data_IF_323142292624
#
_entry.id   IF_323142292624
#
_cell.length_a   1.000
_cell.length_b   1.000
_cell.length_c   1.000
_cell.angle_alpha   90.00
_cell.angle_beta   90.00
_cell.angle_gamma   90.00
#
_symmetry.space_group_name_H-M   'P 1'
#
loop_
_entity.id
_entity.type
_entity.pdbx_description
1 polymer ?
#
# COMPACT_ATOMS: atom_id res chain seq x y z
N UNK A 1 3.17 -11.21 14.11
CA UNK A 1 4.01 -11.88 14.18
C UNK A 1 5.23 -12.28 13.27
N UNK A 2 6.18 -12.90 13.87
CA UNK A 2 6.97 -13.50 13.09
C UNK A 2 6.81 -15.17 12.45
N UNK A 3 6.38 -15.27 11.14
CA UNK A 3 6.52 -16.79 10.81
C UNK A 3 7.43 -17.41 10.62
N UNK A 4 7.47 -18.87 10.84
CA UNK A 4 8.36 -19.89 10.43
C UNK A 4 8.55 -19.85 8.82
N UNK A 5 8.43 -19.04 7.94
CA UNK A 5 8.96 -19.01 6.88
C UNK A 5 9.76 -17.78 7.05
N UNK A 6 9.64 -16.58 7.53
CA UNK A 6 10.46 -16.03 7.78
C UNK A 6 11.91 -16.06 8.62
N UNK A 7 11.47 -16.90 9.78
CA UNK A 7 12.93 -18.01 10.35
C UNK A 7 13.28 -18.51 9.20
N UNK A 8 12.48 -19.30 8.52
CA UNK A 8 13.69 -20.28 7.35
C UNK A 8 14.33 -19.49 6.36
N UNK A 9 13.67 -18.17 5.71
CA UNK A 9 14.02 -17.20 4.68
C UNK A 9 15.49 -16.87 5.09
N UNK A 10 15.37 -15.84 6.74
CA UNK A 10 16.58 -15.28 7.53
C UNK A 10 17.77 -15.96 7.47
N UNK A 11 17.33 -17.53 8.13
CA UNK A 11 18.28 -18.71 8.35
C UNK A 11 19.44 -18.97 7.13
N UNK A 12 18.71 -18.91 5.76
CA UNK A 12 19.26 -19.04 4.43
C UNK A 12 20.08 -18.15 4.09
N UNK A 13 19.85 -16.97 4.48
CA UNK A 13 20.82 -15.20 4.22
C UNK A 13 22.21 -15.71 5.03
N UNK A 14 21.74 -15.78 6.43
CA UNK A 14 22.66 -15.14 7.26
C UNK A 14 23.88 -16.52 7.74
N UNK A 15 25.17 -16.35 7.24
CA UNK A 15 25.85 -17.50 7.21
C UNK A 15 26.40 -18.10 8.72
N UNK A 16 25.30 -18.88 9.36
CA UNK A 16 25.69 -19.23 10.33
C UNK A 16 25.81 -20.94 10.68
N UNK A 17 26.08 -21.67 11.95
CA UNK A 17 25.92 -22.71 12.02
C UNK A 17 24.40 -23.21 12.29
N UNK A 18 23.68 -23.54 11.52
CA UNK A 18 22.41 -24.37 11.70
C UNK A 18 22.40 -25.66 12.47
N UNK A 19 22.95 -26.48 12.23
CA UNK A 19 23.38 -28.06 13.08
C UNK A 19 23.74 -27.57 14.67
N UNK A 20 24.47 -26.52 14.93
CA UNK A 20 24.71 -26.30 16.05
C UNK A 20 24.53 -24.93 16.99
N UNK A 21 22.93 -24.57 17.32
CA UNK A 21 22.48 -23.92 17.52
C UNK A 21 23.07 -22.88 18.94
N UNK A 22 23.51 -23.77 19.74
CA UNK A 22 24.13 -23.33 20.93
C UNK A 22 25.65 -23.03 21.00
N UNK A 23 26.18 -22.95 19.94
CA UNK A 23 27.56 -22.33 19.41
C UNK A 23 27.36 -20.77 19.22
N UNK A 24 26.15 -20.47 18.93
CA UNK A 24 26.02 -18.58 18.48
C UNK A 24 26.64 -18.05 19.16
N UNK A 25 27.02 -16.75 18.18
CA UNK A 25 27.72 -15.82 19.05
C UNK A 25 26.90 -14.57 18.96
N UNK A 26 27.48 -14.18 19.94
CA UNK A 26 26.49 -12.94 20.00
C UNK A 26 25.99 -11.71 18.56
N UNK A 27 27.04 -11.89 17.85
CA UNK A 27 27.35 -11.46 16.45
C UNK A 27 26.49 -12.07 15.67
N UNK A 28 26.07 -13.89 15.67
CA UNK A 28 25.57 -14.81 15.13
C UNK A 28 24.23 -14.33 15.06
N UNK A 29 23.59 -13.90 16.56
CA UNK A 29 22.40 -13.64 17.03
C UNK A 29 21.73 -12.59 16.58
N UNK A 30 22.75 -11.30 16.62
CA UNK A 30 22.77 -10.23 16.26
C UNK A 30 22.12 -9.81 14.87
N UNK A 31 22.76 -10.21 13.87
CA UNK A 31 23.18 -10.75 12.51
C UNK A 31 21.63 -11.35 11.82
N UNK A 32 21.43 -12.58 12.88
CA UNK A 32 20.05 -13.27 12.09
C UNK A 32 18.78 -12.34 12.75
N UNK A 33 18.98 -11.79 14.20
CA UNK A 33 17.96 -10.78 14.66
C UNK A 33 17.62 -9.17 13.34
N UNK A 34 18.64 -8.80 12.88
CA UNK A 34 18.71 -7.72 12.28
C UNK A 34 18.12 -8.48 10.76
N UNK A 35 18.84 -9.64 10.10
CA UNK A 35 17.70 -10.28 8.86
C UNK A 35 16.19 -10.78 9.15
N UNK A 36 16.37 -11.50 10.37
CA UNK A 36 14.92 -11.95 10.37
C UNK A 36 13.86 -10.51 10.38
N UNK A 37 14.07 -9.32 11.41
CA UNK A 37 13.55 -7.80 11.24
C UNK A 37 13.10 -7.40 9.68
N UNK A 38 14.43 -7.37 8.61
CA UNK A 38 14.24 -7.24 6.97
C UNK A 38 13.24 -7.76 6.53
N UNK A 39 13.32 -9.01 7.20
CA UNK A 39 11.78 -10.41 6.15
C UNK A 39 10.95 -10.06 6.56
N UNK A 40 10.58 -10.27 8.10
CA UNK A 40 9.66 -10.34 8.47
C UNK A 40 8.57 -8.82 9.18
N UNK A 41 9.62 -7.93 8.73
CA UNK A 41 8.69 -6.00 8.68
C UNK A 41 9.80 -5.54 7.93
N UNK A 42 8.94 -5.47 6.80
CA UNK A 42 9.43 -4.56 5.66
C UNK A 42 9.49 -3.06 6.28
N UNK A 43 10.08 -2.30 5.95
CA UNK A 43 10.38 -1.05 6.79
C UNK A 43 10.49 0.23 5.22
N UNK A 44 10.17 1.59 5.39
CA UNK A 44 11.04 2.58 4.74
C UNK A 44 10.45 3.79 5.84
N UNK A 45 11.72 4.57 5.22
CA UNK A 45 11.62 5.53 5.80
C UNK A 45 10.91 7.26 4.92
N UNK A 46 9.97 7.43 5.98
CA UNK A 46 9.09 8.79 5.56
C UNK A 46 9.70 10.16 6.15
N UNK A 47 10.22 10.61 5.49
CA UNK A 47 11.44 11.71 5.31
C UNK A 47 10.48 13.11 5.28
N UNK A 48 9.73 13.40 6.18
CA UNK A 48 9.17 14.30 6.47
C UNK A 48 9.59 15.88 6.33
N UNK A 49 8.99 16.92 6.26
CA UNK A 49 9.58 18.19 5.57
C UNK A 49 10.33 18.56 4.82
N UNK A 50 10.00 17.79 3.30
CA UNK A 50 10.78 18.15 2.40
C UNK A 50 10.73 19.14 1.49
N UNK A 51 9.41 20.13 1.70
CA UNK A 51 9.41 21.01 1.57
C UNK A 51 10.37 22.77 2.50
N UNK A 52 11.28 22.11 3.31
CA UNK A 52 12.33 22.65 3.87
C UNK A 52 13.74 21.86 3.74
N UNK A 53 13.55 20.95 3.00
CA UNK A 53 14.55 20.18 2.40
C UNK A 53 14.93 19.91 1.23
N UNK A 54 16.13 19.88 0.64
CA UNK A 54 16.78 19.93 -0.81
C UNK A 54 16.89 18.18 -1.17
N UNK A 55 16.57 18.35 -2.60
CA UNK A 55 17.02 16.51 -3.18
C UNK A 55 17.83 15.62 -2.32
N UNK A 56 18.97 16.75 -2.44
CA UNK A 56 20.66 16.05 -1.84
C UNK A 56 20.75 15.71 -0.69
N UNK A 57 19.27 16.61 0.11
CA UNK A 57 19.51 15.59 1.67
C UNK A 57 19.16 14.55 1.91
N UNK A 58 18.42 14.29 1.01
CA UNK A 58 16.78 13.40 0.78
C UNK A 58 18.03 12.03 0.37
N UNK A 59 18.73 12.27 -0.71
CA UNK A 59 19.28 11.38 -1.35
C UNK A 59 20.95 11.02 -0.65
N UNK A 60 21.48 12.00 -0.04
CA UNK A 60 22.56 11.20 0.71
C UNK A 60 21.61 10.34 2.31
N UNK A 61 20.63 10.74 2.47
CA UNK A 61 19.84 9.76 3.83
C UNK A 61 19.73 8.59 3.02
N UNK A 62 19.25 8.44 2.04
CA UNK A 62 19.15 7.56 0.91
C UNK A 62 20.20 6.53 1.21
N UNK A 63 21.74 6.71 0.66
CA UNK A 63 22.81 6.56 0.75
C UNK A 63 23.03 5.82 1.96
N UNK A 64 22.91 6.78 3.23
CA UNK A 64 23.26 6.21 4.42
C UNK A 64 22.41 5.00 5.04
N UNK A 65 21.41 4.45 4.52
CA UNK A 65 20.36 3.98 5.19
C UNK A 65 20.15 2.75 4.27
N UNK A 66 20.41 2.50 3.20
CA UNK A 66 20.50 1.51 1.87
C UNK A 66 20.57 0.32 2.84
N UNK A 67 19.63 -0.67 2.10
CA UNK A 67 18.43 -0.67 1.21
C UNK A 67 17.10 -0.45 1.59
N UNK A 68 17.15 0.56 2.67
CA UNK A 68 15.58 1.31 3.43
C UNK A 68 15.06 2.28 2.45
N UNK A 69 13.84 2.09 1.74
CA UNK A 69 13.39 3.39 0.66
C UNK A 69 13.43 4.35 1.82
N UNK A 70 13.72 5.26 1.48
CA UNK A 70 13.76 7.28 1.67
C UNK A 70 12.47 8.08 0.64
N UNK A 71 11.49 7.79 0.67
CA UNK A 71 10.33 8.50 0.35
C UNK A 71 10.18 10.05 1.17
N UNK A 72 10.77 11.37 0.20
CA UNK A 72 10.63 12.49 0.71
C UNK A 72 8.79 13.12 1.66
N UNK A 73 8.51 13.30 2.04
CA UNK A 73 7.00 14.00 2.49
C UNK A 73 7.08 14.96 3.06
N UNK A 74 5.88 16.01 2.97
CA UNK A 74 5.29 16.93 3.35
C UNK A 74 4.00 16.65 4.08
N UNK A 75 3.69 16.17 5.85
CA UNK A 75 2.87 16.09 5.92
C UNK A 75 1.70 16.94 6.92
N UNK A 76 2.24 18.30 6.69
CA UNK A 76 1.63 19.46 6.66
C UNK A 76 1.14 20.21 5.45
N UNK A 77 1.56 19.93 4.40
CA UNK A 77 1.34 20.41 3.54
C UNK A 77 0.05 19.44 2.47
N UNK A 78 0.02 18.23 3.12
CA UNK A 78 -0.42 17.60 2.78
C UNK A 78 -2.20 17.72 3.17
N UNK A 79 -2.44 17.92 4.85
CA UNK A 79 -2.54 18.12 5.55
C UNK A 79 -3.68 19.51 5.22
N UNK A 80 -2.78 20.39 4.51
CA UNK A 80 -3.35 22.08 4.25
C UNK A 80 -4.65 21.65 3.01
N UNK A 81 -3.86 20.67 2.08
CA UNK A 81 -4.17 20.23 0.62
C UNK A 81 -5.95 19.87 1.24
N UNK A 82 -5.49 18.64 2.16
CA UNK A 82 -7.19 17.89 2.63
C UNK A 82 -8.01 18.99 3.31
N UNK A 83 -7.42 19.79 3.67
CA UNK A 83 -8.32 20.79 4.34
C UNK A 83 -9.10 21.65 3.33
N UNK A 84 -8.24 22.42 2.59
CA UNK A 84 -8.74 23.20 1.43
C UNK A 84 -9.58 22.93 0.95
N UNK A 85 -9.18 20.94 0.19
CA UNK A 85 -10.60 20.43 -0.74
C UNK A 85 -11.73 20.58 0.18
N UNK A 86 -11.63 19.94 1.75
CA UNK A 86 -13.12 19.73 1.98
C UNK A 86 -13.46 20.98 2.19
N UNK A 87 -12.86 22.36 2.67
CA UNK A 87 -13.53 23.62 1.99
C UNK A 87 -13.97 24.27 1.13
N UNK A 88 -13.64 23.71 -0.48
CA UNK A 88 -14.07 23.60 -1.51
C UNK A 88 -13.51 24.99 -2.07
N UNK A 89 -12.03 24.67 -1.54
CA UNK A 89 -11.10 26.32 -1.96
C UNK A 89 -10.52 25.30 -3.05
N UNK A 90 -9.89 24.33 -3.32
CA UNK A 90 -9.43 23.69 -4.56
C UNK A 90 -9.97 22.10 -4.45
N UNK A 91 -9.96 21.84 -5.76
CA UNK A 91 -10.28 20.44 -6.27
C UNK A 91 -9.10 19.57 -6.01
N UNK A 92 -8.33 18.73 -5.52
CA UNK A 92 -7.66 17.93 -5.07
C UNK A 92 -7.81 16.33 -4.47
N UNK A 93 -7.21 15.04 -5.13
CA UNK A 93 -7.45 13.74 -4.33
C UNK A 93 -5.99 13.99 -3.88
N UNK A 94 -5.53 12.84 -2.79
CA UNK A 94 -4.70 12.55 -2.23
C UNK A 94 -3.86 11.73 -3.20
N UNK A 95 -2.49 12.36 -2.84
CA UNK A 95 -1.21 11.87 -3.95
C UNK A 95 -1.81 12.70 -5.93
N UNK A 96 -2.57 13.23 -5.77
CA UNK A 96 -2.32 13.82 -6.94
C UNK A 96 -0.79 14.84 -7.18
N UNK A 97 -0.59 15.02 -8.29
CA UNK A 97 0.57 16.02 -8.47
C UNK A 97 0.74 17.14 -8.36
N UNK A 98 -0.69 17.54 -8.84
CA UNK A 98 -0.99 19.02 -8.45
C UNK A 98 -2.69 19.23 -8.14
N UNK A 99 -3.35 20.63 -7.97
CA UNK A 99 -4.14 20.69 -7.56
C UNK A 99 -5.08 21.60 -8.49
N UNK A 100 -6.08 22.18 -8.31
CA UNK A 100 -6.77 23.40 -9.28
C UNK A 100 -7.64 24.02 -8.48
N UNK A 101 -7.46 25.48 -8.31
CA UNK A 101 -8.10 26.34 -7.62
C UNK A 101 -9.58 26.78 -7.92
N UNK A 102 -10.72 26.26 -7.17
CA UNK A 102 -12.27 26.58 -7.08
C UNK A 102 -12.51 27.41 -7.84
N UNK A 103 -11.76 28.79 -6.80
CA UNK A 103 -12.59 30.09 -7.05
C UNK A 103 -11.38 31.00 -6.12
N UNK A 104 -10.62 31.49 -6.68
CA UNK A 104 -9.11 32.27 -6.47
C UNK A 104 -9.09 33.56 -5.84
N UNK A 105 -10.74 33.89 -6.16
CA UNK A 105 -10.90 35.15 -5.36
C UNK A 105 -11.24 35.01 -4.00
N UNK A 106 -12.14 33.95 -3.81
CA UNK A 106 -12.39 33.88 -1.91
C UNK A 106 -10.74 33.29 -0.93
N UNK A 107 -9.66 33.31 -1.66
CA UNK A 107 -8.43 32.52 -0.80
C UNK A 107 -8.10 34.70 -0.33
N UNK A 108 -8.06 34.40 1.40
CA UNK A 108 -6.76 35.78 1.18
C UNK A 108 -5.70 35.17 1.32
N UNK A 109 -4.53 36.29 1.22
CA UNK A 109 -3.23 36.31 0.78
C UNK A 109 -2.40 35.12 1.44
N UNK A 110 -2.77 35.13 2.76
CA UNK A 110 -2.01 33.62 3.46
C UNK A 110 -2.16 32.37 3.21
N UNK A 111 -3.31 33.06 2.76
CA UNK A 111 -3.89 30.74 2.00
C UNK A 111 -3.13 31.07 0.98
N UNK A 112 -3.53 32.14 -0.10
CA UNK A 112 -2.56 31.90 -1.76
C UNK A 112 -1.01 31.75 -1.46
N UNK A 113 -0.39 32.47 -0.39
CA UNK A 113 1.08 32.46 -0.29
C UNK A 113 1.44 31.02 0.67
N UNK A 114 0.37 29.94 1.38
CA UNK A 114 0.69 29.01 1.28
C UNK A 114 -0.04 27.35 0.12
N UNK A 115 -0.64 28.11 -0.75
CA UNK A 115 -1.13 26.93 -1.63
C UNK A 115 0.30 27.34 -2.93
N UNK A 116 1.13 28.35 -2.76
CA UNK A 116 1.99 28.36 -3.98
C UNK A 116 3.07 27.99 -3.36
N UNK A 117 3.34 28.21 -1.92
CA UNK A 117 4.73 27.12 -1.32
C UNK A 117 3.92 25.05 -1.23
N UNK A 118 3.09 25.28 -1.64
CA UNK A 118 3.01 23.73 -1.83
C UNK A 118 2.81 23.41 -3.27
N UNK A 119 2.57 24.01 -4.00
CA UNK A 119 2.86 23.65 -5.66
C UNK A 119 4.40 23.83 -5.87
N UNK A 120 5.74 24.53 -5.05
CA UNK A 120 6.97 24.16 -5.01
C UNK A 120 7.47 23.41 -4.81
N UNK A 121 6.28 23.34 -3.68
CA UNK A 121 6.90 21.53 -3.08
C UNK A 121 6.90 20.28 -3.94
N UNK A 122 5.30 20.56 -5.02
CA UNK A 122 5.10 19.54 -5.45
C UNK A 122 5.74 19.68 -7.19
N UNK A 123 6.20 20.44 -7.56
CA UNK A 123 6.82 20.86 -8.84
C UNK A 123 8.23 20.24 -8.51
N UNK A 124 8.72 20.13 -7.06
CA UNK A 124 10.12 19.25 -7.07
C UNK A 124 10.06 18.32 -6.74
N UNK A 125 8.96 17.69 -6.04
CA UNK A 125 9.20 16.52 -5.27
C UNK A 125 7.85 15.01 -6.09
N UNK A 126 7.33 15.86 -7.04
CA UNK A 126 6.35 15.31 -7.57
C UNK A 126 4.93 15.45 -6.79
N UNK A 127 4.84 14.83 -6.05
CA UNK A 127 3.77 15.20 -4.99
C UNK A 127 3.98 15.86 -3.25
N UNK A 128 2.96 15.69 -2.49
CA UNK A 128 3.06 15.76 -0.93
C UNK A 128 3.74 14.82 -0.70
N UNK A 129 4.34 13.54 -1.24
CA UNK A 129 5.05 12.49 -1.39
C UNK A 129 4.20 11.41 0.01
N UNK A 130 2.85 11.58 1.23
CA UNK A 130 2.34 10.75 1.94
C UNK A 130 1.74 9.96 1.25
N UNK A 131 0.86 10.28 0.20
CA UNK A 131 -0.34 9.18 -0.82
C UNK A 131 1.32 7.89 -1.38
N UNK A 132 2.06 8.22 -1.60
CA UNK A 132 3.50 7.51 -2.14
C UNK A 132 3.89 6.83 -1.37
N UNK A 133 3.98 7.17 -0.35
CA UNK A 133 4.41 6.20 1.10
C UNK A 133 3.35 5.01 1.46
N UNK A 134 2.44 5.62 1.84
CA UNK A 134 1.37 4.94 1.83
C UNK A 134 1.41 3.61 0.67
N UNK A 135 1.53 3.81 -0.52
CA UNK A 135 1.41 2.73 -1.89
C UNK A 135 2.56 2.32 -1.80
N UNK A 136 3.18 2.68 -1.39
CA UNK A 136 5.02 2.29 -1.60
C UNK A 136 4.99 1.07 -0.44
N UNK A 137 4.68 1.41 0.97
CA UNK A 137 4.21 0.37 1.89
C UNK A 137 3.43 -0.59 1.77
N UNK A 138 2.27 -0.68 0.98
CA UNK A 138 1.48 -1.48 0.66
C UNK A 138 1.55 -2.50 -0.55
N UNK A 139 1.67 -1.87 -1.62
CA UNK A 139 1.88 -2.34 -2.79
C UNK A 139 3.31 -3.15 -3.38
N UNK A 140 4.19 -2.66 -2.61
CA UNK A 140 5.87 -2.83 -2.85
C UNK A 140 6.58 -3.34 -1.96
N UNK A 141 6.45 -3.09 -0.55
CA UNK A 141 7.02 -3.81 0.43
C UNK A 141 6.10 -4.75 1.33
N UNK A 142 4.63 -4.79 0.69
CA UNK A 142 3.87 -5.75 1.55
C UNK A 142 3.47 -6.53 0.54
N UNK A 143 3.61 -6.16 -0.82
CA UNK A 143 2.66 -7.07 -1.92
C UNK A 143 1.38 -7.57 -1.64
N UNK A 144 0.81 -6.50 -1.20
CA UNK A 144 -0.57 -6.49 -1.30
C UNK A 144 -1.58 -6.01 -2.46
N UNK A 145 -2.18 -6.71 -3.02
CA UNK A 145 -3.34 -6.44 -3.90
C UNK A 145 -4.51 -5.91 -3.67
N UNK A 146 -5.28 -5.00 -4.41
CA UNK A 146 -6.98 -4.27 -3.95
C UNK A 146 -7.46 -5.76 -5.25
N UNK A 147 -8.73 -6.06 -4.59
CA UNK A 147 -9.93 -7.27 -5.21
C UNK A 147 -10.89 -6.51 -4.95
N UNK A 148 -12.00 -6.16 -5.66
CA UNK A 148 -13.30 -6.25 -5.40
C UNK A 148 -14.38 -7.51 -5.65
N UNK A 149 -15.24 -8.00 -4.44
CA UNK A 149 -15.55 -8.66 -4.87
C UNK A 149 -17.39 -7.65 -4.32
N UNK A 150 -18.12 -8.62 -5.66
CA UNK A 150 -19.29 -8.45 -6.02
C UNK A 150 -20.53 -9.56 -6.51
N UNK A 151 -21.13 -9.19 -5.90
CA UNK A 151 -22.44 -10.16 -6.13
C UNK A 151 -23.12 -10.54 -7.72
N UNK A 152 -23.53 -9.32 -8.69
CA UNK A 152 -23.49 -9.06 -10.19
C UNK A 152 -21.99 -8.81 -10.76
N UNK A 153 -21.91 -9.94 -11.89
CA UNK A 153 -20.30 -9.65 -12.69
C UNK A 153 -21.16 -8.64 -13.63
N UNK A 154 -22.30 -8.32 -13.96
CA UNK A 154 -22.63 -7.27 -14.69
C UNK A 154 -22.56 -6.18 -14.64
N UNK A 155 -22.83 -5.73 -13.48
CA UNK A 155 -23.34 -4.30 -12.79
C UNK A 155 -22.54 -4.38 -11.84
N UNK A 156 -21.56 -4.99 -11.84
CA UNK A 156 -20.58 -4.88 -10.53
C UNK A 156 -21.14 -4.32 -8.96
N UNK A 157 -22.36 -4.89 -8.77
CA UNK A 157 -22.92 -4.78 -7.96
C UNK A 157 -23.06 -5.90 -6.47
N UNK A 158 -23.33 -5.38 -5.05
CA UNK A 158 -23.93 -6.30 -4.72
C UNK A 158 -26.13 -6.51 -4.40
N UNK A 159 -26.57 -7.24 -3.57
CA UNK A 159 -27.66 -7.36 -3.69
C UNK A 159 -28.09 -5.87 -3.14
N UNK A 160 -27.97 -4.76 -2.76
CA UNK A 160 -28.48 -3.89 -2.58
C UNK A 160 -28.18 -2.83 -3.54
N UNK A 161 -27.31 -3.37 -5.05
CA UNK A 161 -27.27 -1.72 -5.75
C UNK A 161 -26.56 -1.40 -5.37
N UNK A 162 -25.58 -1.37 -5.17
CA UNK A 162 -24.05 -0.57 -4.56
C UNK A 162 -23.08 -1.21 -5.62
N UNK A 163 -22.65 -0.17 -6.45
CA UNK A 163 -21.49 -0.63 -7.37
C UNK A 163 -20.20 -0.20 -6.79
N UNK A 164 -19.23 -1.37 -6.66
CA UNK A 164 -17.64 -1.88 -6.16
C UNK A 164 -18.07 -1.89 -4.40
N UNK A 165 -19.14 -2.26 -3.76
CA UNK A 165 -19.50 -1.96 -2.81
C UNK A 165 -18.45 -2.36 -1.43
N UNK A 166 -17.51 -3.10 -1.70
CA UNK A 166 -15.95 -3.34 -1.01
C UNK A 166 -14.55 -3.27 -1.98
N UNK A 167 -13.72 -2.82 -1.03
CA UNK A 167 -12.40 -3.19 -1.92
C UNK A 167 -10.97 -3.94 -0.70
N UNK A 168 -10.88 -4.88 -0.97
CA UNK A 168 -10.05 -5.74 -0.16
C UNK A 168 -8.52 -5.77 -0.73
N UNK A 169 -7.79 -5.56 0.33
CA UNK A 169 -6.27 -5.78 0.68
C UNK A 169 -5.70 -6.68 0.81
N UNK A 170 -5.50 -8.15 -0.16
CA UNK A 170 -5.40 -9.60 0.31
C UNK A 170 -3.69 -9.36 -0.42
N UNK A 171 -2.97 -10.29 0.14
CA UNK A 171 -1.49 -10.73 -0.31
C UNK A 171 -1.50 -11.28 -1.63
N UNK A 172 -0.33 -10.83 -2.73
CA UNK A 172 -0.42 -11.11 -3.88
C UNK A 172 0.24 -12.46 -3.69
N UNK A 173 -1.23 -13.47 -4.85
CA UNK A 173 -1.08 -14.74 -5.07
C UNK A 173 -1.90 -15.30 -3.75
N UNK A 174 -3.06 -14.23 -3.50
CA UNK A 174 -3.87 -15.01 -3.04
C UNK A 174 -5.22 -15.88 -3.73
N UNK A 175 -5.46 -16.84 -3.56
CA UNK A 175 -6.32 -17.89 -4.40
C UNK A 175 -7.64 -17.05 -4.02
N UNK A 176 -9.05 -17.63 -5.08
CA UNK A 176 -9.79 -17.31 -5.31
C UNK A 176 -11.20 -17.66 -4.26
N UNK A 177 -10.12 -18.71 -3.57
CA UNK A 177 -11.14 -19.58 -2.71
C UNK A 177 -10.40 -18.92 -1.38
N UNK A 178 -9.40 -18.61 -0.96
CA UNK A 178 -8.82 -17.76 -0.09
C UNK A 178 -9.55 -16.19 0.45
N UNK A 179 -9.37 -16.21 -1.38
CA UNK A 179 -10.28 -14.69 -1.29
C UNK A 179 -11.84 -14.38 -0.56
N UNK A 180 -12.63 -16.27 -1.02
CA UNK A 180 -14.28 -16.43 -0.38
C UNK A 180 -13.98 -16.48 0.63
N UNK A 181 -13.09 -17.09 1.79
CA UNK A 181 -13.02 -17.06 3.22
C UNK A 181 -13.07 -15.43 3.64
N UNK A 182 -12.45 -14.27 3.14
CA UNK A 182 -12.21 -13.33 3.35
C UNK A 182 -13.16 -12.48 3.28
N UNK A 183 -14.50 -12.90 2.43
CA UNK A 183 -15.07 -12.27 2.68
C UNK A 183 -16.79 -12.95 3.47
N UNK A 184 -17.01 -14.39 3.35
CA UNK A 184 -16.94 -14.99 4.54
C UNK A 184 -16.79 -16.55 4.71
N UNK A 185 -16.75 -17.03 5.70
CA UNK A 185 -16.04 -18.10 6.38
C UNK A 185 -17.51 -19.37 5.39
N UNK A 186 -18.68 -19.20 5.09
CA UNK A 186 -19.26 -19.81 4.52
C UNK A 186 -19.10 -20.00 2.73
N UNK A 187 -19.09 -18.81 2.39
CA UNK A 187 -18.92 -18.62 0.80
C UNK A 187 -17.65 -19.78 0.77
N UNK A 188 -16.25 -19.63 1.24
CA UNK A 188 -14.79 -20.21 1.53
C UNK A 188 -15.24 -21.54 1.46
N UNK A 189 -16.31 -22.17 2.31
CA UNK A 189 -16.46 -23.91 2.95
C UNK A 189 -17.18 -24.18 2.02
N UNK A 190 -17.90 -23.34 0.88
CA UNK A 190 -19.41 -24.12 -0.07
C UNK A 190 -18.97 -23.25 -1.59
N UNK A 191 -17.23 -23.34 -1.28
CA UNK A 191 -16.77 -22.52 -2.27
C UNK A 191 -16.75 -23.61 -3.99
N UNK A 192 -17.77 -23.46 -5.07
CA UNK A 192 -17.79 -23.59 -6.26
C UNK A 192 -16.55 -23.24 -7.07
N UNK A 193 -16.76 -21.99 -7.49
CA UNK A 193 -16.02 -21.39 -8.46
C UNK A 193 -16.01 -19.71 -8.28
N UNK A 194 -14.84 -19.21 -8.98
CA UNK A 194 -15.22 -17.41 -9.16
C UNK A 194 -15.20 -16.88 -10.50
N UNK A 195 -15.62 -16.23 -10.29
CA UNK A 195 -15.54 -15.26 -11.93
C UNK A 195 -15.02 -13.93 -12.14
N UNK A 196 -14.31 -13.37 -12.77
CA UNK A 196 -13.38 -12.51 -12.80
C UNK A 196 -14.85 -11.90 -13.91
N UNK A 197 -15.26 -10.68 -13.31
CA UNK A 197 -16.27 -9.52 -13.73
C UNK A 197 -15.70 -8.93 -14.90
N UNK A 198 -14.26 -8.88 -15.11
CA UNK A 198 -13.82 -8.06 -16.14
C UNK A 198 -13.47 -8.77 -16.85
N UNK A 199 -13.08 -9.72 -17.09
CA UNK A 199 -12.62 -10.62 -18.03
C UNK A 199 -13.90 -12.07 -18.73
N UNK A 200 -14.79 -11.88 -17.73
CA UNK A 200 -15.60 -13.18 -17.65
C UNK A 200 -15.42 -14.54 -18.03
N UNK A 201 -14.49 -14.71 -17.20
CA UNK A 201 -13.50 -15.97 -17.37
C UNK A 201 -13.19 -17.08 -15.60
N UNK A 202 -14.03 -17.70 -15.65
CA UNK A 202 -14.12 -18.96 -14.20
C UNK A 202 -12.95 -19.10 -13.99
N UNK A 203 -12.76 -18.75 -13.12
CA UNK A 203 -12.01 -18.97 -12.14
C UNK A 203 -11.79 -19.85 -11.13
N UNK A 204 -10.48 -20.71 -11.21
CA UNK A 204 -10.48 -21.82 -9.97
C UNK A 204 -10.21 -21.60 -8.84
N UNK A 205 -10.63 -22.89 -7.93
CA UNK A 205 -10.22 -22.42 -6.55
C UNK A 205 -8.75 -22.09 -6.07
N UNK A 206 -7.58 -22.48 -6.81
CA UNK A 206 -6.29 -22.37 -6.36
C UNK A 206 -5.77 -21.24 -7.75
N UNK A 207 -6.72 -21.07 -8.57
CA UNK A 207 -5.92 -19.60 -9.12
C UNK A 207 -6.21 -18.18 -8.68
N UNK A 208 -5.03 -17.94 -8.31
CA UNK A 208 -4.38 -16.33 -7.62
C UNK A 208 -5.15 -15.04 -8.37
N UNK A 209 -5.93 -14.58 -7.64
CA UNK A 209 -6.70 -13.28 -8.07
C UNK A 209 -5.72 -12.16 -8.28
N UNK A 210 -6.27 -11.88 -9.90
CA UNK A 210 -5.21 -10.75 -10.13
C UNK A 210 -5.46 -9.35 -9.59
N UNK A 211 -4.69 -8.93 -9.57
CA UNK A 211 -4.67 -6.97 -8.83
C UNK A 211 -5.99 -5.93 -9.52
N UNK A 212 -6.76 -5.87 -8.59
CA UNK A 212 -8.21 -5.02 -9.69
C UNK A 212 -8.80 -5.87 -10.36
N UNK A 213 -8.83 -7.06 -9.74
CA UNK A 213 -9.78 -7.86 -10.56
C UNK A 213 -10.98 -7.56 -9.33
N UNK A 214 -12.20 -8.04 -10.16
CA UNK A 214 -13.61 -7.83 -10.05
C UNK A 214 -14.32 -9.19 -9.89
N UNK A 215 -14.10 -9.25 -8.83
CA UNK A 215 -14.31 -11.28 -8.33
C UNK A 215 -15.79 -11.53 -7.75
N UNK A 216 -16.62 -12.40 -8.68
CA UNK A 216 -18.11 -12.66 -8.06
C UNK A 216 -17.40 -13.98 -7.67
N UNK A 217 -18.13 -14.69 -6.39
CA UNK A 217 -17.43 -15.89 -5.60
C UNK A 217 -19.13 -16.59 -6.04
N UNK A 218 -19.62 -17.65 -6.58
CA UNK A 218 -20.31 -18.91 -6.83
C UNK A 218 -19.78 -19.56 -5.39
N UNK A 219 -21.20 -20.31 -4.57
CA UNK A 219 -20.85 -20.99 -3.55
C UNK A 219 -22.31 -21.83 -3.95
N UNK A 220 -22.01 -22.85 -3.24
CA UNK A 220 -23.37 -23.91 -3.21
C UNK A 220 -24.47 -23.30 -2.21
N UNK A 221 -25.91 -23.31 -2.42
CA UNK A 221 -26.68 -22.82 -1.10
C UNK A 221 -26.78 -23.57 -0.74
#
# INVERSE_FOLDING_TARGET
SITPAAISAALRVVPIDREHPSKWTAADRTELARELLRVAKPREVVANKCDRALPAQRDRLAEEIHPVPVIATSADQELTLRRAARAGLVRYRPGDPSFTLTDPDRLSPAQRKALDGITETMKRWGSTGVQSALESMIFERLHRIVVYPVEDETHWTDSRGRVLPDAFLLPAGTTARAMAYRVHTDLGESFIRAIDARTHRALAAEHPVEPNSVVRIVARK
#
